data_IF_832190010365
#
_entry.id   IF_832190010365
#
_cell.length_a   1.000
_cell.length_b   1.000
_cell.length_c   1.000
_cell.angle_alpha   90.00
_cell.angle_beta   90.00
_cell.angle_gamma   90.00
#
_symmetry.space_group_name_H-M   'P 1'
#
loop_
_entity.id
_entity.type
_entity.pdbx_description
1 polymer ?
#
# COMPACT_ATOMS: atom_id res chain seq x y z
N UNK A 1 28.10 41.94 3.74
CA UNK A 1 27.77 41.22 2.55
C UNK A 1 26.47 40.25 3.49
N UNK A 2 25.60 39.33 2.63
CA UNK A 2 24.68 39.04 3.12
C UNK A 2 24.61 37.89 4.27
N UNK A 3 23.50 37.91 4.77
CA UNK A 3 23.44 37.17 6.42
C UNK A 3 23.13 35.40 5.88
N UNK A 4 23.49 34.81 6.57
CA UNK A 4 23.32 33.25 6.66
C UNK A 4 21.84 32.55 6.42
N UNK A 5 21.90 32.02 5.29
CA UNK A 5 20.80 31.34 5.11
C UNK A 5 20.19 30.26 5.59
N UNK A 6 19.75 30.23 6.53
CA UNK A 6 18.13 29.88 6.98
C UNK A 6 18.01 27.79 6.52
N UNK A 7 18.32 27.08 7.46
CA UNK A 7 18.03 26.40 7.53
C UNK A 7 16.61 26.22 7.90
N UNK A 8 15.61 26.38 7.43
CA UNK A 8 14.38 26.13 7.17
C UNK A 8 13.85 24.40 7.36
N UNK A 9 13.45 23.95 8.19
CA UNK A 9 13.34 22.65 8.66
C UNK A 9 11.93 22.42 7.57
N UNK A 10 12.29 21.33 6.54
CA UNK A 10 11.07 20.67 6.06
C UNK A 10 10.52 19.99 7.24
N UNK A 11 9.51 20.00 8.03
CA UNK A 11 8.81 19.28 8.59
C UNK A 11 7.76 18.50 8.07
N UNK A 12 8.02 18.23 7.11
CA UNK A 12 6.82 17.14 7.06
C UNK A 12 7.41 15.78 7.69
N UNK A 13 6.24 15.22 8.36
CA UNK A 13 7.05 14.25 9.06
C UNK A 13 7.42 12.91 8.28
N UNK A 14 8.66 12.83 8.69
CA UNK A 14 9.91 11.89 7.91
C UNK A 14 8.58 10.26 7.76
N UNK A 15 7.66 10.46 8.90
CA UNK A 15 7.24 8.99 8.94
C UNK A 15 5.80 8.54 9.14
N UNK A 16 5.03 7.81 8.57
CA UNK A 16 3.73 7.43 8.35
C UNK A 16 2.69 7.56 9.83
N UNK A 17 2.49 8.11 10.50
CA UNK A 17 1.75 7.65 11.89
C UNK A 17 1.33 6.59 11.94
N UNK A 18 1.24 5.07 11.47
CA UNK A 18 0.80 4.13 11.63
C UNK A 18 0.79 3.72 13.13
N UNK A 19 1.19 3.79 13.75
CA UNK A 19 1.27 2.78 15.26
C UNK A 19 0.26 3.90 16.23
N UNK A 20 0.30 5.27 15.81
CA UNK A 20 -0.58 6.11 16.67
C UNK A 20 -2.01 5.63 15.87
N UNK A 21 -2.43 5.53 14.45
CA UNK A 21 -3.65 5.00 14.42
C UNK A 21 -4.22 3.68 14.52
N UNK A 22 -3.57 2.87 14.83
CA UNK A 22 -3.81 1.30 15.07
C UNK A 22 -4.07 1.44 16.54
N UNK A 23 -3.37 2.45 17.34
CA UNK A 23 -3.60 2.57 18.83
C UNK A 23 -4.92 3.18 19.51
N UNK A 24 -5.45 3.99 18.68
CA UNK A 24 -6.48 4.47 18.58
C UNK A 24 -7.38 4.11 18.11
N UNK A 25 -7.15 2.38 17.41
CA UNK A 25 -8.47 1.77 17.28
C UNK A 25 -8.65 0.60 18.09
N UNK A 26 -7.79 0.93 19.15
CA UNK A 26 -7.57 0.10 20.54
C UNK A 26 -7.15 -1.79 19.54
N UNK A 27 -6.23 -1.50 18.56
CA UNK A 27 -5.97 -2.97 18.49
C UNK A 27 -4.10 -3.05 18.52
N UNK A 28 -4.07 -4.39 19.27
CA UNK A 28 -2.57 -5.01 19.70
C UNK A 28 -2.30 -4.80 18.34
N UNK A 29 -0.74 -5.14 17.83
CA UNK A 29 0.26 -5.95 17.36
C UNK A 29 -0.33 -7.42 17.07
N UNK A 30 -0.67 -8.29 18.40
CA UNK A 30 -0.75 -10.04 18.74
C UNK A 30 -2.15 -9.84 17.47
N UNK A 31 -3.09 -8.92 18.19
CA UNK A 31 -4.80 -8.77 17.07
C UNK A 31 -4.64 -9.13 15.72
N UNK A 32 -4.30 -8.09 15.40
CA UNK A 32 -3.28 -7.91 14.35
C UNK A 32 -2.65 -8.99 13.13
N UNK A 33 -1.67 -9.81 13.82
CA UNK A 33 -0.69 -11.20 13.46
C UNK A 33 -1.94 -12.59 13.79
N UNK A 34 -2.51 -12.70 14.57
CA UNK A 34 -3.58 -13.21 15.12
C UNK A 34 -4.48 -13.36 13.68
N UNK A 35 -5.66 -12.52 13.17
CA UNK A 35 -5.68 -12.38 12.33
C UNK A 35 -5.51 -12.28 10.74
N UNK A 36 -4.25 -11.83 10.34
CA UNK A 36 -3.64 -11.71 8.99
C UNK A 36 -2.33 -12.85 8.74
N UNK A 37 -2.04 -13.60 10.17
CA UNK A 37 -0.82 -13.88 9.74
C UNK A 37 0.39 -13.30 9.70
N UNK A 38 0.44 -12.11 9.71
CA UNK A 38 1.76 -11.60 9.82
C UNK A 38 2.17 -11.50 11.12
N UNK A 39 3.37 -11.85 11.20
CA UNK A 39 4.40 -11.78 12.09
C UNK A 39 4.77 -10.34 13.06
N UNK A 40 4.76 -10.78 14.13
CA UNK A 40 4.66 -9.41 14.85
C UNK A 40 5.41 -8.40 14.45
N UNK A 41 7.55 -8.75 14.29
CA UNK A 41 8.49 -8.57 13.88
C UNK A 41 8.08 -7.80 12.49
N UNK A 42 7.41 -7.69 11.23
CA UNK A 42 7.08 -7.72 10.25
C UNK A 42 6.00 -6.52 10.35
N UNK A 43 4.87 -6.65 11.39
CA UNK A 43 3.96 -5.47 11.51
C UNK A 43 5.04 -3.98 12.69
N UNK A 44 5.94 -4.57 13.33
CA UNK A 44 6.77 -3.58 13.52
C UNK A 44 7.37 -2.89 12.73
N UNK A 45 7.89 -3.54 11.80
CA UNK A 45 8.93 -2.81 10.96
C UNK A 45 7.95 -2.15 9.90
N UNK A 46 6.58 -2.52 9.68
CA UNK A 46 5.76 -1.32 8.78
C UNK A 46 6.11 0.01 9.80
N UNK A 47 5.54 -0.19 11.25
CA UNK A 47 4.95 1.03 12.01
C UNK A 47 6.55 1.57 12.26
N UNK A 48 7.84 1.51 11.85
CA UNK A 48 9.38 1.59 12.12
C UNK A 48 9.28 2.34 10.63
N UNK A 49 8.68 1.94 9.18
CA UNK A 49 9.11 2.29 8.60
C UNK A 49 10.52 1.75 7.51
N UNK A 50 11.20 0.79 8.90
CA UNK A 50 11.71 -0.19 8.60
C UNK A 50 11.77 -1.31 7.29
N UNK A 51 11.53 -0.95 6.03
CA UNK A 51 11.41 -2.10 5.02
C UNK A 51 11.71 -3.32 4.73
N UNK A 52 13.42 -2.69 5.03
CA UNK A 52 14.47 -3.56 4.85
C UNK A 52 14.52 -4.97 5.35
N UNK A 53 13.87 -4.51 6.75
CA UNK A 53 13.67 -6.29 7.15
C UNK A 53 12.47 -6.95 6.83
N UNK A 54 11.73 -6.70 5.75
CA UNK A 54 10.34 -7.25 5.07
C UNK A 54 11.18 -8.22 3.94
N UNK A 55 9.91 -9.40 4.30
CA UNK A 55 10.56 -10.39 3.14
C UNK A 55 10.82 -9.75 1.59
N UNK A 56 10.31 -8.76 1.22
CA UNK A 56 10.39 -8.84 -0.39
C UNK A 56 10.03 -8.42 -1.46
N UNK A 57 9.48 -8.57 -2.42
CA UNK A 57 8.81 -8.91 -3.35
C UNK A 57 7.59 -8.83 -3.01
N UNK A 58 5.70 -9.58 -3.33
CA UNK A 58 4.58 -9.36 -3.39
C UNK A 58 4.46 -9.79 -1.89
N UNK A 59 5.30 -10.46 -0.57
CA UNK A 59 4.90 -10.38 0.19
C UNK A 59 4.90 -9.09 0.87
N UNK A 60 5.69 -8.03 0.94
CA UNK A 60 5.61 -7.07 1.51
C UNK A 60 5.04 -5.93 1.05
N UNK A 61 4.08 -6.21 -0.19
CA UNK A 61 3.13 -5.31 -0.32
C UNK A 61 1.60 -5.67 -0.25
N UNK A 62 1.67 -7.26 -0.05
CA UNK A 62 0.38 -7.75 0.23
C UNK A 62 1.00 -7.40 2.03
N UNK A 63 1.30 -7.54 2.71
CA UNK A 63 1.73 -7.10 4.29
C UNK A 63 0.95 -5.82 4.85
N UNK A 64 1.70 -4.71 3.66
CA UNK A 64 1.23 -3.37 3.88
C UNK A 64 -0.07 -3.40 3.78
N UNK A 65 -0.50 -4.03 2.43
CA UNK A 65 -2.04 -3.55 2.21
C UNK A 65 -2.96 -3.98 3.28
N UNK A 66 -2.79 -5.40 3.89
CA UNK A 66 -3.28 -6.22 4.83
C UNK A 66 -3.38 -5.16 6.08
N UNK A 67 -2.11 -4.95 6.56
CA UNK A 67 -2.13 -4.07 7.86
C UNK A 67 -3.00 -2.69 7.44
N UNK A 68 -2.68 -2.15 6.38
CA UNK A 68 -3.60 -0.72 6.11
C UNK A 68 -5.05 -0.90 6.35
N UNK A 69 -5.75 -1.94 5.67
CA UNK A 69 -7.00 -2.64 6.05
C UNK A 69 -7.49 -2.39 7.52
N UNK A 70 -6.53 -2.94 8.49
CA UNK A 70 -6.99 -3.35 9.46
C UNK A 70 -7.22 -2.16 10.36
N UNK A 71 -5.97 -0.97 9.91
CA UNK A 71 -6.41 0.22 10.85
C UNK A 71 -6.95 1.42 9.99
N UNK A 72 -7.83 0.88 8.89
CA UNK A 72 -8.46 1.95 8.16
C UNK A 72 -7.66 2.84 7.99
N UNK A 73 -6.28 2.73 6.96
CA UNK A 73 -5.53 3.73 6.55
C UNK A 73 -5.29 3.36 4.86
N UNK A 74 -5.27 4.34 4.05
CA UNK A 74 -4.95 4.28 2.86
C UNK A 74 -3.58 3.36 2.01
N UNK A 75 -4.56 2.59 1.64
CA UNK A 75 -3.31 1.12 0.91
C UNK A 75 -2.47 1.91 0.05
N UNK A 76 -3.09 2.97 -1.08
CA UNK A 76 -1.89 3.30 -1.95
C UNK A 76 -1.08 4.67 -1.10
N UNK A 77 -1.35 5.28 -0.58
CA UNK A 77 -0.43 6.07 0.40
C UNK A 77 0.49 5.55 1.13
N UNK A 78 0.46 3.81 2.11
CA UNK A 78 1.32 3.56 2.68
C UNK A 78 2.20 2.93 1.41
N UNK A 79 1.47 1.84 0.19
CA UNK A 79 2.74 2.01 -0.65
C UNK A 79 3.41 2.82 -1.48
N UNK A 80 2.67 4.03 -2.03
CA UNK A 80 3.40 4.96 -2.16
C UNK A 80 4.85 5.63 -1.14
N UNK A 81 4.46 5.49 -0.08
CA UNK A 81 5.79 5.62 1.01
C UNK A 81 6.78 4.29 0.99
N UNK A 82 6.62 3.35 1.13
CA UNK A 82 7.10 1.78 0.86
C UNK A 82 8.06 2.13 -0.23
N UNK A 83 7.22 2.18 -1.67
CA UNK A 83 8.33 2.71 -2.80
C UNK A 83 9.19 3.58 -2.87
N UNK A 84 8.90 4.71 -2.27
CA UNK A 84 9.48 5.90 -2.50
C UNK A 84 10.77 6.07 -1.21
N UNK A 85 10.73 4.63 -0.17
CA UNK A 85 11.73 4.64 0.84
C UNK A 85 12.83 3.24 0.22
N UNK A 86 12.25 2.62 0.16
CA UNK A 86 13.15 1.53 -0.79
C UNK A 86 13.83 1.89 -1.90
N UNK A 87 13.26 2.26 -2.90
CA UNK A 87 13.56 2.73 -4.57
C UNK A 87 13.17 1.67 -5.25
N UNK A 88 12.16 1.30 -4.98
CA UNK A 88 11.86 -0.20 -5.53
C UNK A 88 10.63 0.16 -6.17
N UNK A 89 10.48 -0.29 -7.55
CA UNK A 89 9.59 0.19 -8.92
C UNK A 89 8.40 -1.03 -8.31
N UNK A 90 6.91 0.10 -8.35
CA UNK A 90 6.02 -0.81 -8.02
C UNK A 90 5.51 -2.08 -9.47
N UNK A 91 5.25 -3.45 -9.05
CA UNK A 91 5.10 -4.03 -10.10
C UNK A 91 3.63 -3.16 -10.88
N UNK A 92 4.40 -3.37 -12.04
CA UNK A 92 3.46 -3.18 -13.30
C UNK A 92 2.08 -1.75 -13.44
N UNK A 93 3.18 -0.45 -12.76
CA UNK A 93 3.34 1.00 -12.83
C UNK A 93 3.36 0.81 -14.41
N UNK A 94 2.40 0.90 -16.00
CA UNK A 94 3.05 1.07 -17.26
C UNK A 94 3.44 2.84 -16.82
N UNK A 95 4.33 2.84 -17.27
CA UNK A 95 5.03 4.29 -17.62
C UNK A 95 3.88 4.92 -18.80
N UNK A 96 2.77 5.49 -18.16
CA UNK A 96 1.49 5.90 -18.53
C UNK A 96 0.41 4.39 -18.64
N UNK A 97 -0.63 4.06 -18.39
CA UNK A 97 -1.70 3.21 -18.08
C UNK A 97 -2.36 3.73 -19.89
N UNK A 98 -1.95 2.50 -21.04
CA UNK A 98 -2.52 2.73 -21.83
C UNK A 98 -3.94 2.07 -21.84
N UNK A 99 -5.23 3.16 -22.35
CA UNK A 99 -6.51 2.95 -21.53
C UNK A 99 -6.47 1.69 -21.91
N UNK A 100 -7.43 0.58 -20.60
CA UNK A 100 -7.57 -0.83 -20.46
C UNK A 100 -8.91 -0.75 -21.64
N UNK A 101 -8.87 -0.72 -22.89
CA UNK A 101 -10.85 -0.69 -23.30
C UNK A 101 -11.54 -1.80 -22.55
N UNK A 102 -12.14 -1.50 -22.13
CA UNK A 102 -13.71 -2.38 -21.67
C UNK A 102 -13.70 -4.16 -22.62
N UNK A 103 -13.47 -4.95 -21.51
CA UNK A 103 -13.65 -6.03 -22.01
C UNK A 103 -15.03 -5.62 -22.23
N UNK A 104 -15.67 -5.36 -23.67
CA UNK A 104 -17.18 -5.94 -23.78
C UNK A 104 -17.60 -7.48 -23.58
N UNK A 105 -17.93 -7.88 -22.43
CA UNK A 105 -19.50 -8.96 -22.17
C UNK A 105 -20.09 -8.88 -23.37
N UNK A 106 -19.28 -9.56 -24.74
CA UNK A 106 -20.39 -9.88 -25.98
C UNK A 106 -21.10 -11.06 -25.34
N UNK A 107 -21.58 -11.30 -24.43
CA UNK A 107 -23.17 -11.67 -24.52
C UNK A 107 -23.63 -12.44 -25.98
N UNK A 108 -22.55 -13.19 -26.25
CA UNK A 108 -22.99 -14.79 -27.42
C UNK A 108 -23.92 -15.46 -27.35
N UNK A 109 -25.00 -14.73 -27.87
CA UNK A 109 -26.69 -16.31 -27.74
C UNK A 109 -26.38 -16.50 -29.07
N UNK A 110 -26.48 -17.49 -29.69
CA UNK A 110 -26.17 -18.15 -31.00
C UNK A 110 -27.79 -18.00 -31.30
N UNK A 111 -28.15 -17.69 -32.30
CA UNK A 111 -29.34 -17.72 -33.64
C UNK A 111 -30.07 -19.20 -33.70
N UNK A 112 -31.49 -18.93 -33.75
CA UNK A 112 -32.39 -19.37 -34.54
C UNK A 112 -33.59 -20.15 -34.24
N UNK A 113 -34.79 -19.78 -34.37
CA UNK A 113 -35.97 -20.66 -35.46
C UNK A 113 -36.83 -20.09 -35.68
N UNK A 114 -37.07 -19.41 -36.32
CA UNK A 114 -37.99 -19.95 -37.86
C UNK A 114 -39.31 -19.93 -37.78
N UNK A 115 -39.92 -19.11 -38.52
CA UNK A 115 -41.47 -18.70 -38.81
C UNK A 115 -42.68 -20.25 -39.18
N UNK A 116 -43.67 -19.82 -38.16
CA UNK A 116 -44.89 -20.78 -39.13
C UNK A 116 -45.91 -19.08 -38.58
#
# INVERSE_FOLDING_TARGET
MAKPTNQAAHTQPETLPLAALRRQKGLSLHQIADSTKISIRWLQAIEQGDFAKLPGGVYSTNYLRQYARIIDFDEHELLRYYYRRTGIEPPGQPAAEPERKPVSRLFRSPLAAFRL
#
